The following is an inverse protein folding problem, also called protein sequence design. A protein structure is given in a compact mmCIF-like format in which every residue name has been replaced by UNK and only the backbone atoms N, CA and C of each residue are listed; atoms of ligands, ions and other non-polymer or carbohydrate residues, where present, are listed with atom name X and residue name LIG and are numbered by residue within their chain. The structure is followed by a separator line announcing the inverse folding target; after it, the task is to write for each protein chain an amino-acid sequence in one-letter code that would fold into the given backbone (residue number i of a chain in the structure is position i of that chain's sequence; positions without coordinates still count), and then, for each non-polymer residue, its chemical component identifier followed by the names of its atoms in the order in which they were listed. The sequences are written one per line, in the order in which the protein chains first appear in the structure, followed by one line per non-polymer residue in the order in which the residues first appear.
data_IF_141565367178
#
_entry.id   IF_141565367178
#
_cell.length_a   1.000
_cell.length_b   1.000
_cell.length_c   1.000
_cell.angle_alpha   90.00
_cell.angle_beta   90.00
_cell.angle_gamma   90.00
#
_symmetry.space_group_name_H-M   'P 1'
#
loop_
_entity.id
_entity.type
_entity.pdbx_description
1 polymer ?
#
# COMPACT_ATOMS: atom_id res chain seq x y z
N UNK A 1 5.33 7.16 21.50
CA UNK A 1 5.35 5.80 20.42
C UNK A 1 4.04 5.57 19.31
N UNK A 2 4.68 5.40 18.23
CA UNK A 2 3.87 5.19 16.92
C UNK A 2 2.29 4.39 17.33
N UNK A 3 1.15 5.08 17.71
CA UNK A 3 0.18 4.51 17.61
C UNK A 3 -0.34 3.56 16.53
N UNK A 4 0.21 3.61 15.49
CA UNK A 4 -0.03 2.43 14.39
C UNK A 4 1.05 1.44 14.31
N UNK A 5 2.24 1.24 15.52
CA UNK A 5 3.18 0.63 15.00
C UNK A 5 2.35 -0.99 15.08
N UNK A 6 1.24 -1.52 16.16
CA UNK A 6 0.92 -3.06 15.65
C UNK A 6 0.14 -3.19 14.23
N UNK A 7 -0.17 -2.05 13.76
CA UNK A 7 -1.06 -2.19 12.63
C UNK A 7 0.07 -2.23 11.34
N UNK A 8 1.42 -2.02 11.41
CA UNK A 8 2.49 -1.86 10.42
C UNK A 8 3.15 -3.21 10.54
N UNK A 9 3.08 -4.17 11.90
CA UNK A 9 3.49 -4.72 11.94
C UNK A 9 3.02 -6.02 11.12
N UNK A 10 1.25 -6.13 11.69
CA UNK A 10 0.22 -6.81 10.68
C UNK A 10 0.64 -6.86 9.44
N UNK A 11 0.49 -5.57 8.93
CA UNK A 11 0.72 -5.15 7.56
C UNK A 11 1.91 -5.57 6.72
N UNK A 12 3.00 -5.70 7.40
CA UNK A 12 4.78 -6.20 7.06
C UNK A 12 4.60 -7.69 6.99
N UNK A 13 4.14 -8.14 8.45
CA UNK A 13 3.73 -9.89 8.74
C UNK A 13 2.96 -10.20 6.79
N UNK A 14 1.87 -9.79 7.45
CA UNK A 14 1.07 -10.10 5.60
C UNK A 14 1.39 -10.14 4.71
N UNK A 15 2.04 -8.85 4.29
CA UNK A 15 2.77 -8.73 2.96
C UNK A 15 3.89 -9.85 2.73
N UNK A 16 5.12 -9.69 3.33
CA UNK A 16 6.02 -11.11 3.68
C UNK A 16 5.44 -12.16 3.54
N UNK A 17 4.33 -12.73 4.19
CA UNK A 17 3.65 -14.01 4.07
C UNK A 17 3.05 -14.80 2.31
N UNK A 18 2.49 -13.29 1.91
CA UNK A 18 1.89 -13.52 1.06
C UNK A 18 3.03 -13.66 -0.25
N UNK A 19 4.50 -12.54 -0.31
CA UNK A 19 5.08 -12.82 -0.99
C UNK A 19 6.28 -13.88 -0.67
N UNK A 20 6.32 -14.49 0.29
CA UNK A 20 7.09 -15.48 0.88
C UNK A 20 8.77 -15.16 1.36
N UNK A 21 8.75 -13.97 1.45
CA UNK A 21 10.03 -13.68 2.09
C UNK A 21 10.31 -12.07 2.51
N UNK A 22 11.01 -11.77 4.02
CA UNK A 22 11.11 -10.38 3.90
C UNK A 22 11.38 -9.12 3.17
N UNK A 23 10.17 -8.61 2.40
CA UNK A 23 10.15 -8.24 1.12
C UNK A 23 10.47 -6.46 2.33
N UNK A 24 9.15 -6.23 2.97
CA UNK A 24 8.94 -5.22 3.41
C UNK A 24 9.01 -5.20 5.16
N UNK A 25 9.21 -3.79 5.57
CA UNK A 25 9.58 -3.49 7.12
C UNK A 25 8.27 -2.67 7.49
N UNK A 26 8.21 -2.89 8.76
CA UNK A 26 7.28 -1.99 9.57
C UNK A 26 7.83 -0.12 9.33
N UNK A 27 9.95 -0.07 9.48
CA UNK A 27 9.91 1.04 8.76
C UNK A 27 9.60 1.72 7.68
N UNK A 28 9.60 1.16 6.51
CA UNK A 28 9.17 0.97 5.40
C UNK A 28 7.72 1.72 4.85
N UNK A 29 7.14 0.83 5.79
CA UNK A 29 5.53 1.36 5.69
C UNK A 29 5.42 2.43 6.46
N UNK A 30 6.04 2.43 7.90
CA UNK A 30 6.06 4.43 8.40
C UNK A 30 6.44 5.21 7.87
N UNK A 31 7.48 5.25 6.25
CA UNK A 31 8.00 6.15 5.63
C UNK A 31 7.20 6.68 4.42
N UNK A 32 6.23 5.18 4.11
CA UNK A 32 5.57 5.54 2.97
C UNK A 32 4.14 6.16 3.44
N UNK A 33 3.92 5.84 4.52
CA UNK A 33 2.33 6.90 4.99
C UNK A 33 3.00 8.34 4.82
N UNK A 34 4.63 8.74 5.45
CA UNK A 34 4.75 9.84 5.11
C UNK A 34 4.68 10.75 4.11
N UNK A 35 5.08 9.74 3.46
CA UNK A 35 5.46 10.41 1.73
C UNK A 35 3.87 10.05 1.02
N UNK A 36 3.29 9.79 1.67
CA UNK A 36 1.16 9.55 1.02
C UNK A 36 0.94 10.74 2.13
N UNK A 37 1.35 11.05 3.11
CA UNK A 37 0.89 12.42 3.96
C UNK A 37 1.42 13.56 3.11
N UNK A 38 2.49 14.11 2.87
CA UNK A 38 3.22 14.89 2.12
C UNK A 38 2.44 14.95 0.44
N UNK A 39 2.43 13.88 -0.01
CA UNK A 39 1.86 13.68 -1.40
C UNK A 39 0.78 13.97 -1.64
N UNK A 40 -0.50 14.19 -0.33
CA UNK A 40 -1.63 14.14 -0.35
C UNK A 40 -1.63 16.10 -0.13
N UNK A 41 -0.59 16.22 0.93
CA UNK A 41 -1.06 17.75 0.71
C UNK A 41 -0.60 18.59 -0.25
N UNK A 42 0.56 18.22 -1.31
CA UNK A 42 0.80 18.85 -1.95
C UNK A 42 -0.23 18.56 -3.63
N UNK A 43 -0.35 17.41 -3.85
CA UNK A 43 -0.94 16.75 -5.23
C UNK A 43 -1.89 16.21 -5.05
N UNK A 44 -2.95 16.37 -3.58
CA UNK A 44 -4.18 15.69 -3.56
C UNK A 44 -3.92 14.39 -3.65
N UNK A 45 -5.41 13.16 -3.53
CA UNK A 45 -5.51 12.04 -3.61
C UNK A 45 -5.23 11.70 -5.19
N UNK A 46 -5.15 12.58 -6.10
CA UNK A 46 -4.62 11.69 -7.45
C UNK A 46 -3.38 11.50 -7.27
N UNK A 47 -2.73 12.55 -7.01
CA UNK A 47 -1.17 12.52 -6.75
C UNK A 47 -0.65 11.28 -6.07
N UNK A 48 -1.63 11.44 -4.92
CA UNK A 48 -1.84 9.71 -3.99
C UNK A 48 -1.78 8.63 -4.84
N UNK A 49 -2.79 8.68 -5.38
CA UNK A 49 -3.07 7.11 -6.16
C UNK A 49 -1.53 6.56 -7.34
N UNK A 50 -1.38 8.04 -7.96
CA UNK A 50 -0.44 7.82 -8.45
C UNK A 50 0.72 7.25 -8.06
N UNK A 51 1.33 8.14 -6.69
CA UNK A 51 2.52 7.31 -6.14
C UNK A 51 2.41 5.76 -5.67
N UNK A 52 1.57 4.88 -5.58
CA UNK A 52 0.63 3.97 -4.93
C UNK A 52 1.59 2.96 -5.89
N UNK A 53 1.45 3.14 -7.25
CA UNK A 53 1.77 2.06 -8.68
C UNK A 53 3.14 2.23 -8.06
N UNK A 54 3.75 3.07 -7.79
CA UNK A 54 5.56 2.98 -7.44
C UNK A 54 5.77 2.50 -6.06
N UNK A 55 5.69 2.52 -5.28
CA UNK A 55 5.69 1.73 -4.32
C UNK A 55 5.38 -0.11 -4.65
N UNK A 56 4.41 -0.75 -5.05
CA UNK A 56 4.49 -1.62 -5.53
C UNK A 56 6.09 -2.30 -6.45
N UNK A 57 5.74 -1.63 -7.13
CA UNK A 57 7.56 -1.54 -8.17
C UNK A 57 8.54 -1.92 -7.04
N UNK A 58 8.92 -1.18 -6.10
CA UNK A 58 9.90 -0.69 -5.34
C UNK A 58 10.18 -1.82 -4.17
N UNK A 59 8.95 -2.70 -3.86
CA UNK A 59 8.97 -3.96 -2.77
C UNK A 59 8.99 -5.52 -3.27
N UNK A 60 8.37 -5.15 -4.97
CA UNK A 60 8.13 -6.29 -5.21
C UNK A 60 8.92 -6.45 -6.98
N UNK A 61 9.63 -7.76 -6.91
CA UNK A 61 10.55 -8.11 -8.24
C UNK A 61 9.59 -8.04 -9.22
N UNK A 62 10.20 -8.06 -10.65
CA UNK A 62 9.22 -7.92 -11.39
C UNK A 62 8.55 -9.76 -11.84
N UNK A 63 9.66 -10.90 -11.38
CA UNK A 63 8.88 -11.93 -11.54
C UNK A 63 7.82 -11.85 -9.87
N UNK A 64 7.98 -11.54 -9.19
CA UNK A 64 6.79 -11.64 -7.99
C UNK A 64 5.66 -10.84 -8.39
N UNK A 65 5.78 -9.61 -9.44
CA UNK A 65 4.66 -8.59 -9.81
C UNK A 65 3.72 -9.71 -10.45
N UNK A 66 4.45 -10.59 -11.42
CA UNK A 66 4.03 -11.40 -12.40
C UNK A 66 3.35 -12.59 -12.16
N UNK A 67 3.97 -13.79 -11.12
CA UNK A 67 3.34 -14.41 -10.06
C UNK A 67 2.06 -13.57 -9.48
N UNK A 68 2.15 -12.67 -8.85
CA UNK A 68 0.63 -11.78 -8.35
C UNK A 68 -0.27 -11.45 -9.14
N UNK A 69 0.30 -10.75 -10.50
CA UNK A 69 -0.61 -10.77 -11.42
C UNK A 69 -1.82 -11.89 -11.65
N UNK A 70 -1.53 -13.11 -11.67
CA UNK A 70 -2.35 -14.22 -11.82
C UNK A 70 -3.29 -14.48 -10.65
N UNK A 71 -3.16 -13.94 -9.70
CA UNK A 71 -3.71 -14.15 -8.35
C UNK A 71 -4.76 -12.92 -7.87
N UNK A 72 -5.51 -13.22 -7.00
CA UNK A 72 -6.43 -11.97 -6.16
C UNK A 72 -5.37 -11.39 -5.12
N UNK A 73 -4.32 -12.12 -4.68
CA UNK A 73 -3.65 -11.69 -3.80
C UNK A 73 -2.52 -10.49 -3.99
N UNK A 74 -2.72 -10.06 -5.44
CA UNK A 74 -2.12 -8.71 -6.13
C UNK A 74 -3.24 -7.56 -5.15
N UNK A 75 -4.50 -7.80 -5.54
CA UNK A 75 -5.63 -6.81 -5.10
C UNK A 75 -5.35 -6.70 -3.74
N UNK A 76 -5.56 -7.94 -2.88
CA UNK A 76 -5.58 -7.90 -1.39
C UNK A 76 -4.44 -7.48 -0.46
N UNK A 77 -3.37 -7.61 -1.26
CA UNK A 77 -1.97 -6.86 -0.83
C UNK A 77 -2.48 -5.39 -0.77
N UNK A 78 -3.04 -4.93 -1.82
CA UNK A 78 -2.80 -3.62 -2.32
C UNK A 78 -4.08 -3.11 -1.88
N UNK A 79 -5.49 -3.44 -1.22
CA UNK A 79 -6.06 -2.96 -0.20
C UNK A 79 -5.69 -3.03 0.70
N UNK A 80 -4.88 -3.55 1.33
CA UNK A 80 -4.58 -3.91 2.95
C UNK A 80 -3.62 -2.41 3.23
N UNK A 81 -2.73 -2.01 2.00
CA UNK A 81 -2.22 -1.07 2.12
C UNK A 81 -2.67 0.44 1.92
N UNK A 82 -4.06 0.55 1.07
CA UNK A 82 -4.82 1.44 1.57
C UNK A 82 -5.73 1.70 2.39
N UNK A 83 -5.81 0.59 2.66
CA UNK A 83 -6.52 0.39 4.41
C UNK A 83 -5.71 1.02 5.08
N UNK A 84 -4.44 0.52 5.52
CA UNK A 84 -3.27 1.64 6.37
C UNK A 84 -3.18 2.81 6.30
N UNK A 85 -3.54 3.77 5.13
CA UNK A 85 -3.53 5.38 4.52
C UNK A 85 -5.65 5.67 5.40
N UNK A 86 -6.37 4.55 5.21
CA UNK A 86 -7.68 5.06 6.29
C UNK A 86 -7.18 5.32 7.09
N UNK A 87 -6.64 4.06 8.02
CA UNK A 87 -6.47 3.88 9.39
C UNK A 87 -5.91 5.62 10.16
N UNK A 88 -5.09 6.11 9.35
CA UNK A 88 -4.43 6.75 9.58
C UNK A 88 -5.11 8.56 9.32
N UNK A 89 -5.82 8.11 9.21
CA UNK A 89 -6.95 9.51 7.84
C UNK A 89 -6.07 10.45 6.99
N UNK A 90 -5.20 9.20 6.07
CA UNK A 90 -4.51 10.41 5.14
C UNK A 90 -5.79 10.21 4.35
N UNK A 91 -6.59 9.10 3.79
CA UNK A 91 -7.79 8.55 2.95
C UNK A 91 -9.45 8.75 3.65
N UNK A 92 -9.59 9.01 2.97
CA UNK A 92 -10.99 9.26 3.26
C UNK A 92 -11.95 7.94 2.80
N UNK A 93 -13.16 7.27 3.26
CA UNK A 93 -13.34 6.16 2.80
C UNK A 93 -13.71 6.08 1.43
N UNK A 94 -14.51 7.67 1.43
CA UNK A 94 -14.45 7.66 -0.59
C UNK A 94 -12.98 7.35 -0.94
N UNK A 95 -12.17 8.26 -0.49
CA UNK A 95 -11.19 8.03 -1.55
C UNK A 95 -10.28 6.90 -1.55
N UNK A 96 -10.38 6.41 -0.49
CA UNK A 96 -10.10 4.41 -0.21
C UNK A 96 -10.68 3.90 -1.82
N UNK A 97 -12.23 4.02 -1.56
CA UNK A 97 -12.64 3.09 -2.44
C UNK A 97 -12.36 3.57 -3.82
N UNK A 98 -11.93 4.89 -4.18
CA UNK A 98 -11.65 5.01 -5.61
C UNK A 98 -10.51 4.74 -5.22
N UNK A 99 -9.60 4.67 -4.63
CA UNK A 99 -8.08 4.30 -4.99
C UNK A 99 -7.90 2.45 -5.37
N UNK A 100 -9.36 2.07 -4.35
CA UNK A 100 -9.30 0.26 -4.56
C UNK A 100 -9.50 0.04 -6.09
N UNK A 101 -10.75 1.26 -6.44
CA UNK A 101 -11.24 0.84 -7.97
C UNK A 101 -9.90 0.76 -9.26
N UNK A 102 -9.18 1.79 -8.87
CA UNK A 102 -8.57 2.34 -9.85
C UNK A 102 -7.50 1.16 -9.96
N UNK A 103 -6.95 0.52 -8.39
CA UNK A 103 -6.35 -0.49 -8.38
C UNK A 103 -6.79 -1.66 -9.30
N UNK A 104 -8.04 -2.02 -9.21
CA UNK A 104 -8.44 -3.14 -9.71
C UNK A 104 -8.68 -3.14 -11.53
N UNK A 105 -8.70 -1.62 -11.71
CA UNK A 105 -8.56 -1.44 -13.39
C UNK A 105 -7.51 -1.19 -13.80
N UNK A 106 -6.42 -1.54 -13.34
CA UNK A 106 -5.32 -1.22 -14.03
C UNK A 106 -4.46 -2.60 -13.60
N UNK A 107 -5.41 -3.46 -13.48
CA UNK A 107 -4.67 -4.87 -12.78
C UNK A 107 -4.29 -5.93 -13.78
#
# INVERSE_FOLDING_TARGET
MDHYQALYRETARYVNKVIRRKAITTKMIQRWVEDAKRIKQTKGTVGLVSHYKRLYKQVLTEQEIERLKHSARKTELSFRLIDVLVEEKVLTAIQAKWAKQYVTRSS
#
